data_IF_260633334329
#
_entry.id   IF_260633334329
#
_cell.length_a   1.000
_cell.length_b   1.000
_cell.length_c   1.000
_cell.angle_alpha   90.00
_cell.angle_beta   90.00
_cell.angle_gamma   90.00
#
_symmetry.space_group_name_H-M   'P 1'
#
loop_
_entity.id
_entity.type
_entity.pdbx_description
1 polymer ?
#
# COMPACT_ATOMS: atom_id res chain seq x y z
N UNK A 1 -5.18 -1.34 -25.97
CA UNK A 1 -5.96 -1.56 -25.19
C UNK A 1 -5.33 -2.58 -24.13
N UNK A 2 -5.24 -2.14 -23.03
CA UNK A 2 -4.96 -3.57 -22.04
C UNK A 2 -5.54 -4.99 -22.14
N UNK A 3 -5.21 -5.60 -21.43
CA UNK A 3 -5.66 -6.72 -21.38
C UNK A 3 -6.44 -6.32 -19.92
N UNK A 4 -7.68 -7.05 -19.72
CA UNK A 4 -8.76 -6.93 -18.69
C UNK A 4 -8.00 -7.46 -17.34
N UNK A 5 -7.25 -8.30 -17.76
CA UNK A 5 -6.20 -9.00 -16.75
C UNK A 5 -5.28 -7.93 -16.13
N UNK A 6 -4.60 -6.87 -16.89
CA UNK A 6 -3.79 -6.21 -16.39
C UNK A 6 -4.41 -4.73 -15.51
N UNK A 7 -5.49 -4.30 -15.82
CA UNK A 7 -6.21 -3.57 -15.16
C UNK A 7 -6.73 -4.32 -13.56
N UNK A 8 -7.55 -5.46 -13.75
CA UNK A 8 -7.71 -6.31 -12.28
C UNK A 8 -6.78 -6.34 -11.79
N UNK A 9 -5.44 -6.70 -11.87
CA UNK A 9 -3.97 -6.84 -11.20
C UNK A 9 -3.26 -5.87 -11.06
N UNK A 10 -3.66 -4.61 -11.57
CA UNK A 10 -3.50 -3.19 -10.94
C UNK A 10 -4.26 -3.12 -9.88
N UNK A 11 -5.72 -2.91 -9.69
CA UNK A 11 -6.79 -2.69 -8.79
C UNK A 11 -6.36 -3.52 -7.97
N UNK A 12 -6.07 -4.88 -7.90
CA UNK A 12 -6.11 -6.08 -6.41
C UNK A 12 -4.80 -4.88 -6.10
N UNK A 13 -3.41 -5.00 -6.97
CA UNK A 13 -2.37 -4.70 -6.48
C UNK A 13 -2.63 -2.87 -5.32
N UNK A 14 -3.48 -2.06 -6.26
CA UNK A 14 -3.20 -0.52 -5.25
C UNK A 14 -4.72 -0.71 -4.24
N UNK A 15 -5.60 -1.81 -4.08
CA UNK A 15 -6.34 -2.55 -2.45
C UNK A 15 -5.30 -2.40 -1.50
N UNK A 16 -4.90 -3.25 -1.95
CA UNK A 16 -4.07 -3.94 -0.83
C UNK A 16 -2.87 -2.59 -0.65
N UNK A 17 -2.28 -2.13 -1.05
CA UNK A 17 -1.34 -0.65 -1.17
C UNK A 17 -2.30 -0.14 -0.30
N UNK A 18 -2.87 0.33 -0.55
CA UNK A 18 -4.74 1.48 0.44
C UNK A 18 -4.25 0.54 1.87
N UNK A 19 -4.49 -0.83 1.94
CA UNK A 19 -4.73 -1.09 3.34
C UNK A 19 -3.61 -1.28 4.15
N UNK A 20 -2.62 -1.85 3.29
CA UNK A 20 -1.30 -1.68 4.35
C UNK A 20 -0.55 0.16 4.92
N UNK A 21 -0.88 0.52 3.71
CA UNK A 21 -0.57 2.05 4.26
C UNK A 21 -1.63 2.73 5.18
N UNK A 22 -3.03 2.05 5.47
CA UNK A 22 -3.97 2.15 6.16
C UNK A 22 -3.47 2.18 8.08
N UNK A 23 -3.04 1.03 7.47
CA UNK A 23 -2.41 -0.25 8.98
C UNK A 23 -1.08 0.61 9.20
N UNK A 24 -0.22 1.10 8.65
CA UNK A 24 0.85 2.31 8.83
C UNK A 24 0.06 3.52 9.30
N UNK A 25 -0.94 4.04 9.20
CA UNK A 25 -1.79 5.15 9.28
C UNK A 25 -2.23 4.83 10.66
N UNK A 26 -2.62 3.98 11.34
CA UNK A 26 -3.01 3.38 12.86
C UNK A 26 -3.31 4.35 14.09
N UNK A 27 -1.22 4.93 13.68
CA UNK A 27 -0.77 5.45 15.36
C UNK A 27 -1.78 7.24 14.94
N UNK A 28 -1.87 7.58 13.66
CA UNK A 28 -2.71 8.61 13.81
C UNK A 28 -4.19 9.00 13.96
N UNK A 29 -4.63 7.62 14.61
CA UNK A 29 -6.31 7.37 15.55
C UNK A 29 -6.15 7.17 16.69
N UNK A 30 -4.94 6.45 17.00
CA UNK A 30 -5.03 5.92 18.41
C UNK A 30 -3.56 6.21 19.19
N UNK A 31 -4.21 6.36 20.69
CA UNK A 31 -2.83 6.78 21.37
C UNK A 31 -1.82 5.49 22.01
N UNK A 32 -1.07 5.42 20.32
CA UNK A 32 0.45 4.33 20.45
C UNK A 32 1.68 5.38 19.72
N UNK A 33 2.59 4.71 20.35
CA UNK A 33 3.81 5.38 20.05
C UNK A 33 4.43 5.16 18.74
N UNK A 34 4.22 5.76 17.48
CA UNK A 34 4.12 5.55 16.36
C UNK A 34 5.44 4.84 15.90
N UNK A 35 6.59 5.24 16.02
CA UNK A 35 7.58 4.63 16.00
C UNK A 35 7.74 3.17 16.44
N UNK A 36 7.62 3.01 17.22
CA UNK A 36 7.37 1.64 18.11
C UNK A 36 6.25 1.04 16.93
N UNK A 37 5.38 1.08 16.93
CA UNK A 37 4.26 0.96 16.33
C UNK A 37 4.69 0.46 14.98
N UNK A 38 4.97 1.22 14.17
CA UNK A 38 5.62 0.89 12.84
C UNK A 38 7.03 0.26 12.41
N UNK A 39 7.56 0.01 13.63
CA UNK A 39 9.01 -0.18 13.98
C UNK A 39 8.91 -2.08 13.93
N UNK A 40 7.68 -2.52 14.99
CA UNK A 40 7.14 -3.63 15.05
C UNK A 40 6.77 -3.83 13.79
N UNK A 41 5.62 -3.27 12.86
CA UNK A 41 5.39 -3.85 11.60
C UNK A 41 6.68 -3.73 10.58
N UNK A 42 7.60 -2.82 10.71
CA UNK A 42 8.87 -3.18 10.00
C UNK A 42 9.25 -4.44 10.20
N UNK A 43 9.52 -4.86 11.14
CA UNK A 43 10.03 -6.14 11.60
C UNK A 43 9.40 -7.42 11.36
N UNK A 44 7.86 -7.68 11.50
CA UNK A 44 7.09 -8.71 10.98
C UNK A 44 7.29 -8.79 9.79
N UNK A 45 7.06 -7.46 8.42
CA UNK A 45 7.68 -7.38 7.67
C UNK A 45 8.51 -7.91 6.93
N UNK A 46 9.75 -7.43 7.20
CA UNK A 46 11.51 -8.37 7.58
C UNK A 46 11.29 -9.63 7.88
N UNK A 47 10.66 -9.84 8.70
CA UNK A 47 10.25 -11.74 8.91
C UNK A 47 9.95 -12.17 7.74
N UNK A 48 8.60 -12.26 7.18
CA UNK A 48 7.71 -12.19 6.24
C UNK A 48 8.69 -12.62 4.94
N UNK A 49 9.06 -11.36 5.21
CA UNK A 49 10.06 -10.89 3.77
C UNK A 49 11.34 -12.19 3.83
N UNK A 50 12.07 -12.45 4.72
CA UNK A 50 13.22 -13.61 4.90
C UNK A 50 12.82 -14.61 4.82
N UNK A 51 11.61 -15.26 5.21
CA UNK A 51 10.47 -16.08 5.09
C UNK A 51 9.99 -16.59 3.56
N UNK A 52 9.90 -15.55 2.60
CA UNK A 52 9.88 -15.37 1.20
C UNK A 52 10.99 -15.90 0.30
N UNK A 53 11.94 -15.24 0.74
CA UNK A 53 13.17 -15.20 0.07
C UNK A 53 14.11 -16.61 0.38
N UNK A 54 14.35 -17.02 1.91
CA UNK A 54 15.20 -17.95 1.94
C UNK A 54 14.51 -19.55 2.01
N UNK A 55 13.28 -19.14 2.68
CA UNK A 55 12.41 -20.53 2.08
C UNK A 55 10.88 -20.41 1.40
N UNK A 56 10.56 -20.29 0.16
CA UNK A 56 9.67 -20.08 -0.71
C UNK A 56 8.69 -21.02 -0.74
N UNK A 57 9.04 -22.46 -0.67
CA UNK A 57 8.37 -23.91 -0.28
C UNK A 57 7.36 -23.34 1.28
N UNK A 58 7.95 -23.31 2.41
CA UNK A 58 7.50 -22.65 3.57
C UNK A 58 6.58 -21.80 3.72
N UNK A 59 6.90 -21.13 2.54
CA UNK A 59 5.93 -19.96 2.42
C UNK A 59 4.43 -20.00 1.32
N UNK A 60 4.77 -21.06 0.71
CA UNK A 60 3.70 -21.45 -0.25
C UNK A 60 2.67 -22.30 0.63
N UNK A 61 3.57 -23.16 1.71
CA UNK A 61 2.95 -23.87 2.40
C UNK A 61 1.52 -23.76 3.56
N UNK A 62 2.59 -22.14 3.78
CA UNK A 62 1.98 -21.57 5.26
C UNK A 62 1.05 -20.87 4.41
N UNK A 63 1.04 -20.45 3.64
CA UNK A 63 0.03 -19.79 2.81
C UNK A 63 -1.27 -20.71 2.47
N UNK A 64 -1.24 -21.47 1.58
CA UNK A 64 -2.12 -22.42 1.23
C UNK A 64 -2.49 -23.41 2.76
N UNK A 65 -2.14 -23.43 3.39
CA UNK A 65 -2.44 -24.03 5.07
C UNK A 65 -2.66 -22.66 5.82
N UNK A 66 -3.12 -21.16 5.50
CA UNK A 66 -3.48 -20.61 6.58
C UNK A 66 -5.28 -20.13 5.66
N UNK A 67 -5.45 -20.30 4.34
CA UNK A 67 -7.02 -20.69 3.06
C UNK A 67 -7.47 -21.70 3.61
N UNK A 68 -6.86 -22.93 3.93
CA UNK A 68 -7.61 -24.28 4.57
C UNK A 68 -8.24 -24.44 5.84
N UNK A 69 -7.27 -23.10 6.65
CA UNK A 69 -7.43 -23.38 8.34
C UNK A 69 -8.84 -21.89 8.31
N UNK A 70 -8.80 -21.32 7.45
CA UNK A 70 -10.13 -20.12 7.43
C UNK A 70 -11.01 -20.90 6.63
N UNK A 71 -10.66 -21.95 5.79
CA UNK A 71 -12.08 -22.83 5.23
C UNK A 71 -12.72 -23.43 6.09
N UNK A 72 -11.68 -24.26 6.60
CA UNK A 72 -11.99 -25.06 8.26
C UNK A 72 -12.71 -24.09 9.43
N UNK A 73 -12.10 -23.08 9.99
CA UNK A 73 -12.99 -22.37 10.51
C UNK A 73 -14.51 -21.84 10.84
N UNK A 74 -14.79 -21.73 9.39
CA UNK A 74 -15.38 -21.30 9.23
C UNK A 74 -16.79 -22.26 8.86
N UNK A 75 -16.44 -23.82 8.67
CA UNK A 75 -16.60 -24.94 8.65
C UNK A 75 -16.98 -25.49 9.98
N UNK A 76 -16.51 -25.35 11.21
CA UNK A 76 -16.69 -25.26 12.40
C UNK A 76 -17.58 -24.66 12.97
N UNK A 77 -17.59 -23.25 12.46
CA UNK A 77 -18.32 -22.55 13.22
C UNK A 77 -20.35 -22.65 12.71
N UNK A 78 -19.99 -23.33 11.50
CA UNK A 78 -21.27 -23.59 10.87
C UNK A 78 -21.94 -24.84 11.76
N UNK A 79 -20.84 -25.51 12.24
CA UNK A 79 -21.08 -27.10 13.09
C UNK A 79 -22.12 -26.82 14.39
N UNK A 80 -21.37 -25.27 15.18
CA UNK A 80 -21.47 -24.79 15.99
C UNK A 80 -22.90 -23.87 16.17
N UNK A 81 -23.00 -22.61 14.88
CA UNK A 81 -24.09 -22.15 14.68
C UNK A 81 -24.94 -22.80 13.83
N UNK A 82 -25.94 -24.03 14.03
CA UNK A 82 -26.58 -24.64 12.85
C UNK A 82 -27.43 -23.26 11.62
N UNK A 83 -27.09 -22.81 11.36
CA UNK A 83 -27.49 -21.49 10.13
C UNK A 83 -27.93 -22.49 9.46
N UNK A 84 -29.07 -22.93 8.88
CA UNK A 84 -29.94 -23.25 7.84
C UNK A 84 -29.77 -23.09 6.90
N UNK A 85 -28.72 -22.02 6.39
CA UNK A 85 -28.55 -21.15 4.86
C UNK A 85 -27.74 -21.82 4.25
N UNK A 86 -27.53 -22.78 3.41
CA UNK A 86 -26.54 -23.24 2.24
C UNK A 86 -26.00 -22.35 1.59
N UNK A 87 -26.84 -20.96 1.53
CA UNK A 87 -26.29 -19.97 0.48
C UNK A 87 -25.24 -18.94 1.12
N UNK A 88 -25.08 -18.97 2.69
CA UNK A 88 -24.49 -18.79 3.38
C UNK A 88 -22.68 -19.21 3.28
N UNK A 89 -22.97 -20.39 2.96
CA UNK A 89 -21.77 -20.99 2.98
C UNK A 89 -20.99 -21.16 1.37
N UNK A 90 -22.15 -21.13 0.66
CA UNK A 90 -21.20 -20.97 -0.95
C UNK A 90 -20.94 -19.72 -1.01
N UNK A 91 -21.43 -18.47 -0.66
CA UNK A 91 -20.87 -17.28 -0.10
C UNK A 91 -19.75 -16.53 0.51
N UNK A 92 -19.45 -17.28 1.69
CA UNK A 92 -18.14 -17.54 2.30
C UNK A 92 -17.00 -17.98 1.28
N UNK A 93 -17.18 -19.28 1.13
CA UNK A 93 -16.55 -20.33 0.25
C UNK A 93 -15.84 -19.55 -1.22
N UNK A 94 -16.98 -18.52 -1.74
CA UNK A 94 -16.50 -17.79 -2.83
C UNK A 94 -15.91 -16.37 -2.31
N UNK A 95 -16.15 -16.05 -1.17
CA UNK A 95 -15.56 -14.93 -0.93
C UNK A 95 -13.64 -15.20 -0.38
N UNK A 96 -13.77 -16.33 0.17
CA UNK A 96 -12.16 -17.37 0.34
C UNK A 96 -11.49 -16.96 -0.69
N UNK A 97 -12.00 -17.35 -1.86
CA UNK A 97 -11.23 -17.73 -3.22
C UNK A 97 -11.11 -16.56 -3.53
N UNK A 98 -12.05 -15.70 -4.02
CA UNK A 98 -11.96 -14.52 -4.00
C UNK A 98 -10.82 -13.58 -3.36
N UNK A 99 -10.70 -13.53 -2.16
CA UNK A 99 -9.29 -13.52 -1.10
C UNK A 99 -8.54 -13.63 -2.19
N UNK A 100 -8.31 -15.69 -2.04
CA UNK A 100 -6.98 -15.76 -2.52
C UNK A 100 -6.36 -15.20 -4.08
N UNK A 101 -7.58 -15.58 -4.71
CA UNK A 101 -7.27 -14.75 -6.47
C UNK A 101 -6.86 -13.60 -6.14
N UNK A 102 -7.62 -12.47 -5.36
CA UNK A 102 -7.36 -11.16 -5.55
C UNK A 102 -5.42 -10.93 -4.50
N UNK A 103 -5.20 -11.80 -3.70
CA UNK A 103 -3.88 -11.80 -3.31
C UNK A 103 -3.22 -12.29 -4.91
N UNK A 104 -3.13 -12.90 -5.23
CA UNK A 104 -2.42 -13.86 -6.36
C UNK A 104 -2.36 -12.83 -7.27
N UNK A 105 -3.43 -12.09 -7.56
CA UNK A 105 -3.57 -11.32 -8.82
C UNK A 105 -2.45 -9.38 -8.52
N UNK A 106 -2.67 -9.47 -7.04
CA UNK A 106 -2.01 -8.19 -6.57
C UNK A 106 -0.31 -8.79 -6.61
N UNK A 107 -0.03 -10.03 -6.40
CA UNK A 107 1.72 -10.13 -6.63
C UNK A 107 2.61 -9.42 -7.68
N UNK A 108 3.33 -8.58 -7.59
CA UNK A 108 4.21 -8.51 -9.11
C UNK A 108 5.15 -9.83 -9.59
N UNK A 109 5.12 -9.77 -10.89
CA UNK A 109 6.14 -10.82 -11.10
C UNK A 109 7.81 -10.82 -10.83
N UNK A 110 8.29 -9.53 -10.13
CA UNK A 110 9.26 -9.59 -9.49
C UNK A 110 8.77 -10.25 -7.68
N UNK A 111 7.93 -9.92 -7.24
CA UNK A 111 7.96 -9.53 -5.88
C UNK A 111 7.71 -11.44 -5.68
N UNK A 112 6.72 -12.12 -6.59
CA UNK A 112 7.07 -13.48 -7.11
C UNK A 112 8.54 -14.58 -6.58
N UNK A 113 9.46 -13.89 -7.02
CA UNK A 113 10.77 -14.16 -7.30
C UNK A 113 11.26 -13.79 -6.47
N UNK A 114 11.34 -12.36 -6.07
CA UNK A 114 11.96 -12.06 -4.69
C UNK A 114 11.52 -11.52 -3.68
N UNK A 115 10.00 -12.29 -3.02
CA UNK A 115 9.35 -11.57 -2.09
C UNK A 115 8.80 -10.44 -2.27
N UNK A 116 7.79 -10.09 -0.80
CA UNK A 116 6.93 -9.10 -1.17
C UNK A 116 8.11 -7.50 -0.30
N UNK A 117 8.80 -7.27 -1.44
CA UNK A 117 9.74 -6.05 -1.17
C UNK A 117 8.93 -4.80 -1.19
N UNK A 118 8.20 -4.92 -2.04
CA UNK A 118 7.07 -3.16 -1.73
C UNK A 118 6.72 -2.42 -0.48
N UNK A 119 6.06 -4.15 -0.05
CA UNK A 119 5.43 -4.01 1.46
C UNK A 119 6.52 -3.68 2.32
N UNK A 120 7.47 -4.49 2.24
CA UNK A 120 8.83 -3.91 3.90
C UNK A 120 9.19 -2.66 3.63
N UNK A 121 9.60 -2.52 1.63
CA UNK A 121 10.05 -0.90 1.67
C UNK A 121 9.42 0.33 1.91
N UNK A 122 7.88 -0.37 1.74
CA UNK A 122 6.70 0.72 2.29
C UNK A 122 7.21 1.08 4.05
N UNK A 123 6.70 0.16 4.80
CA UNK A 123 7.52 -0.31 6.37
C UNK A 123 7.95 0.78 6.73
N UNK A 124 9.66 0.62 5.74
CA UNK A 124 10.73 1.28 6.43
C UNK A 124 10.59 2.40 5.51
N UNK A 125 9.99 2.87 5.03
CA UNK A 125 9.64 4.04 4.54
C UNK A 125 9.08 5.27 5.41
N UNK A 126 7.87 4.39 6.08
CA UNK A 126 6.93 5.09 6.80
C UNK A 126 7.76 4.88 8.28
N UNK A 127 8.13 4.23 8.40
CA UNK A 127 9.65 3.99 9.98
C UNK A 127 10.49 5.32 9.67
N UNK A 128 11.23 5.34 8.62
CA UNK A 128 12.10 6.12 8.43
C UNK A 128 11.84 7.87 7.91
N UNK A 129 10.80 8.21 7.70
CA UNK A 129 9.58 9.51 8.21
C UNK A 129 8.82 9.43 9.45
N UNK A 130 8.65 8.62 10.39
CA UNK A 130 8.27 9.12 11.46
C UNK A 130 9.40 9.27 12.17
N UNK A 131 10.64 8.06 12.19
CA UNK A 131 11.78 8.39 13.20
C UNK A 131 12.75 9.62 12.72
N UNK A 132 12.47 10.30 11.68
CA UNK A 132 13.38 11.69 11.43
C UNK A 132 12.57 12.50 11.95
N UNK A 133 11.26 12.91 11.15
CA UNK A 133 10.79 13.81 11.15
C UNK A 133 9.19 14.46 12.17
N UNK A 134 9.26 12.95 12.99
CA UNK A 134 8.22 12.90 13.93
C UNK A 134 6.44 12.59 12.98
N UNK A 135 5.69 11.97 14.46
CA UNK A 135 4.42 12.18 14.12
C UNK A 135 3.34 13.02 13.46
N UNK A 136 3.90 14.06 13.94
CA UNK A 136 3.15 15.54 12.97
C UNK A 136 3.28 15.49 11.50
N UNK A 137 3.83 14.66 11.01
CA UNK A 137 4.44 15.18 9.49
C UNK A 137 3.97 13.79 8.84
N UNK A 138 3.46 12.54 9.56
CA UNK A 138 3.20 11.08 8.90
C UNK A 138 1.96 11.06 8.04
N UNK A 139 0.91 12.11 8.29
CA UNK A 139 -0.22 12.74 7.71
C UNK A 139 0.09 12.72 6.21
N UNK A 140 0.78 13.48 5.94
CA UNK A 140 1.66 13.90 4.41
C UNK A 140 1.92 12.60 3.69
N UNK A 141 2.68 12.19 4.30
CA UNK A 141 2.99 10.55 4.07
C UNK A 141 2.22 9.52 3.59
N UNK A 142 0.69 9.33 4.40
CA UNK A 142 -0.03 8.78 4.51
C UNK A 142 -0.84 9.01 3.28
N UNK A 143 -1.29 10.58 3.10
CA UNK A 143 -2.14 10.89 1.53
C UNK A 143 -1.57 10.79 0.83
N UNK A 144 -0.24 11.01 0.64
CA UNK A 144 0.84 10.66 -0.39
C UNK A 144 0.58 9.69 -1.38
N UNK A 145 0.58 8.50 -0.33
CA UNK A 145 0.80 7.17 -0.50
C UNK A 145 -0.33 6.57 -0.81
N UNK A 146 -1.63 7.29 -0.36
CA UNK A 146 -3.26 6.40 -0.78
C UNK A 146 -3.52 7.47 -1.91
N UNK A 147 -2.78 8.59 -1.84
CA UNK A 147 -3.80 9.13 -3.86
C UNK A 147 -2.83 9.76 -4.75
N UNK A 148 -1.73 10.14 -4.43
CA UNK A 148 -0.52 10.16 -5.44
C UNK A 148 -0.22 9.20 -6.31
N UNK A 149 0.72 8.10 -5.29
CA UNK A 149 1.27 6.56 -5.66
C UNK A 149 -0.34 5.97 -6.69
N UNK A 150 -1.68 5.61 -5.94
CA UNK A 150 -2.73 5.26 -6.23
C UNK A 150 -3.50 5.79 -7.87
N UNK A 151 -3.53 6.95 -8.09
CA UNK A 151 -4.14 7.99 -9.12
C UNK A 151 -2.81 7.95 -10.12
N UNK A 152 -1.91 7.80 -9.52
CA UNK A 152 -0.22 8.00 -10.52
C UNK A 152 -0.27 6.54 -11.55
N UNK A 153 -0.80 5.56 -10.71
CA UNK A 153 -0.65 4.11 -11.79
C UNK A 153 -1.87 4.00 -12.26
N UNK A 154 -3.31 4.42 -11.59
CA UNK A 154 -3.91 3.92 -12.24
C UNK A 154 -4.33 5.22 -13.74
N UNK A 155 -4.34 6.04 -13.46
CA UNK A 155 -4.16 7.22 -14.45
C UNK A 155 -3.40 6.71 -15.69
N UNK A 156 -2.45 6.48 -14.98
CA UNK A 156 -1.05 6.16 -16.27
C UNK A 156 -1.10 5.31 -17.08
N UNK A 157 -1.92 4.04 -16.27
CA UNK A 157 -1.94 2.66 -17.36
C UNK A 157 -3.09 3.24 -18.09
N UNK A 158 -4.40 3.59 -17.39
CA UNK A 158 -5.49 4.18 -18.14
C UNK A 158 -5.55 4.69 -20.07
N UNK A 159 -4.71 6.06 -19.47
CA UNK A 159 -4.39 6.89 -20.31
C UNK A 159 -3.32 6.90 -21.32
N UNK A 160 -2.48 5.89 -21.18
CA UNK A 160 -1.26 5.47 -21.86
C UNK A 160 -0.13 6.88 -22.15
N UNK A 161 -0.12 7.52 -21.32
CA UNK A 161 0.77 8.97 -21.25
C UNK A 161 2.04 8.91 -22.04
N UNK A 162 2.31 9.91 -22.75
CA UNK A 162 3.57 10.34 -23.02
C UNK A 162 4.85 9.96 -21.98
N UNK A 163 5.59 9.41 -21.75
CA UNK A 163 6.74 9.27 -20.57
C UNK A 163 7.31 10.13 -20.85
N UNK A 164 7.16 10.91 -19.44
CA UNK A 164 8.28 12.52 -19.04
C UNK A 164 9.91 11.91 -18.84
N UNK A 165 10.26 11.37 -17.83
CA UNK A 165 10.89 10.83 -17.39
C UNK A 165 11.36 9.55 -16.02
N UNK A 166 12.21 8.58 -16.54
CA UNK A 166 12.06 7.21 -16.17
C UNK A 166 10.52 6.69 -16.53
N UNK A 167 9.90 6.06 -15.49
CA UNK A 167 8.88 5.85 -15.11
C UNK A 167 7.50 6.95 -15.65
N UNK A 168 7.93 7.82 -15.38
CA UNK A 168 6.67 8.89 -15.16
C UNK A 168 5.55 8.77 -16.27
N UNK A 169 4.62 9.06 -16.33
CA UNK A 169 3.85 9.28 -17.19
C UNK A 169 2.79 10.76 -17.05
N UNK A 170 2.83 11.54 -18.56
CA UNK A 170 2.38 12.50 -18.25
C UNK A 170 0.99 12.85 -17.52
N UNK A 171 0.08 12.18 -17.87
CA UNK A 171 -1.29 12.05 -17.54
C UNK A 171 -1.19 11.59 -16.09
N UNK A 172 -0.53 10.35 -15.89
CA UNK A 172 -0.45 9.77 -14.28
C UNK A 172 -0.30 10.83 -13.74
N UNK A 173 1.15 11.46 -14.08
CA UNK A 173 1.78 12.51 -12.79
C UNK A 173 1.19 13.79 -12.68
N UNK A 174 0.50 14.20 -13.91
CA UNK A 174 -0.49 15.38 -13.92
C UNK A 174 -2.33 14.68 -12.97
N UNK A 175 -2.64 14.34 -13.04
CA UNK A 175 -3.75 13.41 -12.70
C UNK A 175 -3.61 13.21 -11.11
N UNK A 176 -2.28 12.67 -11.20
CA UNK A 176 -2.04 12.42 -9.27
C UNK A 176 -1.52 13.96 -8.42
N UNK A 177 -1.01 14.57 -9.15
CA UNK A 177 -0.32 15.81 -8.87
C UNK A 177 -1.38 16.66 -7.89
N UNK A 178 -2.71 17.00 -9.12
CA UNK A 178 -4.03 17.78 -8.98
C UNK A 178 -4.37 17.12 -7.57
N UNK A 179 -4.71 15.58 -7.73
CA UNK A 179 -5.58 14.59 -6.55
C UNK A 179 -4.81 14.40 -4.96
N UNK A 180 -3.20 14.90 -5.46
CA UNK A 180 -2.47 14.87 -4.25
C UNK A 180 -2.68 16.62 -3.47
N UNK A 181 -2.55 17.28 -4.10
CA UNK A 181 -2.74 19.09 -3.49
C UNK A 181 -4.54 18.74 -3.21
N UNK A 182 -5.39 18.24 -3.90
CA UNK A 182 -6.69 18.59 -3.10
C UNK A 182 -7.05 17.58 -1.88
N UNK A 183 -6.07 16.23 -2.04
CA UNK A 183 -6.52 16.13 -0.65
C UNK A 183 -5.48 16.22 0.24
N UNK A 184 -4.11 16.95 -0.03
CA UNK A 184 -3.53 17.63 1.33
C UNK A 184 -4.18 18.82 1.76
N UNK A 185 -4.98 19.62 1.34
CA UNK A 185 -6.07 20.72 1.32
C UNK A 185 -7.51 20.26 1.80
N UNK A 186 -7.84 19.41 1.34
CA UNK A 186 -8.86 18.70 2.48
C UNK A 186 -8.93 17.89 3.68
N UNK A 187 -7.12 17.33 3.95
CA UNK A 187 -7.16 17.30 5.40
C UNK A 187 -6.43 18.20 6.20
N UNK A 188 -6.34 19.78 5.69
CA UNK A 188 -5.85 20.54 6.41
C UNK A 188 -4.65 21.25 6.49
N UNK A 189 -4.01 20.99 4.81
CA UNK A 189 -2.45 21.79 4.62
C UNK A 189 -3.32 22.85 4.27
N UNK A 190 -2.42 23.86 4.52
CA UNK A 190 -2.42 25.21 3.42
C UNK A 190 -2.06 24.92 2.02
N UNK A 191 -2.53 25.53 1.22
CA UNK A 191 -2.40 25.43 -0.89
C UNK A 191 -0.76 25.44 -0.70
N UNK A 192 0.20 26.35 -0.32
CA UNK A 192 1.48 26.31 -0.26
C UNK A 192 2.49 25.03 0.09
N UNK A 193 1.59 24.37 1.16
CA UNK A 193 2.23 23.23 1.67
C UNK A 193 2.16 21.83 1.25
N UNK A 194 0.71 22.04 0.33
CA UNK A 194 0.31 21.03 -0.52
C UNK A 194 0.82 21.14 -1.71
N UNK A 195 1.46 21.93 -2.25
CA UNK A 195 2.31 22.06 -3.34
C UNK A 195 3.28 21.96 -3.32
N UNK A 196 4.35 22.28 -2.41
CA UNK A 196 5.64 21.30 -1.36
C UNK A 196 5.63 20.25 -1.14
N UNK A 197 4.75 20.08 -0.78
CA UNK A 197 4.91 18.45 -0.45
C UNK A 197 4.31 17.43 -1.19
N UNK A 198 3.68 18.09 -2.39
CA UNK A 198 3.48 17.30 -3.39
C UNK A 198 4.68 17.40 -4.42
N UNK A 199 5.44 18.54 -4.74
CA UNK A 199 6.47 18.90 -5.69
C UNK A 199 7.81 17.68 -4.94
N UNK A 200 8.13 17.21 -3.78
CA UNK A 200 8.77 16.63 -3.04
C UNK A 200 8.30 14.79 -3.77
N UNK A 201 6.90 14.61 -3.70
CA UNK A 201 6.58 13.11 -3.83
C UNK A 201 6.94 13.00 -5.34
N UNK A 202 6.40 13.95 -5.73
CA UNK A 202 7.07 13.77 -7.69
C UNK A 202 8.76 13.88 -7.75
N UNK A 203 9.33 14.14 -7.00
CA UNK A 203 10.55 13.94 -7.27
C UNK A 203 10.97 12.95 -6.89
N UNK A 204 10.60 11.91 -5.49
CA UNK A 204 11.20 10.69 -5.22
C UNK A 204 10.39 9.91 -5.97
N UNK A 205 9.57 9.80 -7.11
CA UNK A 205 8.27 9.36 -7.47
C UNK A 205 9.33 8.85 -9.00
N UNK A 206 9.92 10.37 -9.46
CA UNK A 206 10.55 10.33 -10.35
C UNK A 206 12.25 9.48 -10.33
N UNK A 207 12.66 9.52 -9.43
CA UNK A 207 14.05 9.57 -8.87
C UNK A 207 14.54 8.55 -8.52
N UNK A 208 13.42 7.64 -7.65
CA UNK A 208 13.19 6.37 -7.08
C UNK A 208 13.39 5.15 -7.70
N UNK A 209 14.12 4.10 -7.48
CA UNK A 209 13.72 2.57 -7.91
C UNK A 209 12.60 2.12 -6.91
N UNK A 210 12.37 2.56 -5.76
CA UNK A 210 11.53 1.64 -5.16
C UNK A 210 10.42 2.97 -4.53
N UNK A 211 9.71 3.63 -4.96
CA UNK A 211 8.44 4.54 -4.51
C UNK A 211 8.09 4.32 -3.04
N UNK A 212 7.79 2.68 -2.51
CA UNK A 212 7.16 2.95 -0.99
C UNK A 212 8.53 3.16 -0.28
N UNK A 213 9.36 3.34 -0.57
CA UNK A 213 10.40 3.21 0.58
C UNK A 213 10.54 5.10 0.28
N UNK A 214 10.75 5.77 -0.49
CA UNK A 214 11.25 7.22 -0.83
C UNK A 214 9.86 8.67 -0.22
N UNK A 215 8.80 7.79 -1.33
CA UNK A 215 7.13 8.68 -1.25
C UNK A 215 7.48 8.80 0.22
N UNK A 216 7.28 8.20 1.39
CA UNK A 216 6.83 8.66 2.48
C UNK A 216 7.98 10.02 3.32
N UNK A 217 9.24 9.72 3.39
CA UNK A 217 9.84 10.42 3.92
C UNK A 217 9.92 11.65 2.87
N UNK A 218 9.90 12.03 1.55
CA UNK A 218 10.07 12.99 1.28
C UNK A 218 8.78 13.96 1.43
N UNK A 219 7.29 13.52 1.85
CA UNK A 219 6.36 13.97 2.11
C UNK A 219 6.33 14.25 3.47
N UNK A 220 7.16 13.52 4.38
CA UNK A 220 7.34 13.82 5.91
C UNK A 220 8.54 15.45 5.67
N UNK A 221 9.14 15.15 4.81
CA UNK A 221 10.24 16.38 5.20
C UNK A 221 9.78 17.49 4.37
N UNK A 222 9.03 17.30 3.41
CA UNK A 222 8.33 18.30 2.76
C UNK A 222 7.37 19.46 3.79
N UNK A 223 6.62 18.49 4.70
CA UNK A 223 5.90 18.74 5.75
C UNK A 223 6.32 19.51 6.65
N UNK A 224 7.68 19.07 7.25
CA UNK A 224 7.97 19.79 8.28
C UNK A 224 8.95 21.14 7.45
N UNK A 225 9.72 20.61 6.58
CA UNK A 225 9.98 22.11 6.11
C UNK A 225 8.92 23.31 5.64
N UNK A 226 7.79 22.77 5.50
CA UNK A 226 6.68 23.55 5.75
C UNK A 226 6.21 24.54 6.89
N UNK A 227 6.28 23.40 8.02
CA UNK A 227 5.98 23.77 9.23
C UNK A 227 7.55 24.77 9.94
N UNK A 228 8.23 25.20 8.82
CA UNK A 228 9.61 25.82 9.34
C UNK A 228 9.16 27.12 8.68
N UNK A 229 8.50 27.48 7.55
CA UNK A 229 8.41 28.69 7.02
C UNK A 229 7.28 29.24 7.16
#
# INVERSE_FOLDING_TARGET
MHSWTELRSLFARKFFHVIFVALLAAPLFVEVPAELYIAVLTLVGGFVYSIQVRQPLVWEEFRQNFFRSLEEAFTRLEQLLPLDKPLLRSQYQAAVRQLEELILAAERDYEKRHGYLGILMGAVGFLVAVAIFGKAHLLASVVSMVVYDAVSAVVGTLLQGRRIAGKLTLWGTGAATLSNVLALVAVGYSAPSALLITAFVVLADALSPEDNLTIPPAAAAASYLSGLL
#
